data_IF_849525127538
#
_entry.id   IF_849525127538
#
_cell.length_a   1.000
_cell.length_b   1.000
_cell.length_c   1.000
_cell.angle_alpha   90.00
_cell.angle_beta   90.00
_cell.angle_gamma   90.00
#
_symmetry.space_group_name_H-M   'P 1'
#
loop_
_entity.id
_entity.type
_entity.pdbx_description
1 polymer ?
#
# COMPACT_ATOMS: atom_id res chain seq x y z
N UNK A 1 -10.66 -12.35 15.26
CA UNK A 1 -11.34 -12.53 13.98
C UNK A 1 -10.68 -11.60 12.93
N UNK A 2 -9.24 -12.04 12.35
CA UNK A 2 -8.69 -11.22 11.42
C UNK A 2 -9.05 -11.77 10.40
N UNK A 3 -9.05 -13.08 9.73
CA UNK A 3 -9.41 -13.77 8.60
C UNK A 3 -10.48 -13.84 7.74
N UNK A 4 -11.72 -13.84 8.59
CA UNK A 4 -12.80 -13.19 8.01
C UNK A 4 -12.92 -11.59 7.28
N UNK A 5 -12.12 -11.01 7.84
CA UNK A 5 -12.20 -9.15 7.23
C UNK A 5 -11.27 -9.59 6.19
N UNK A 6 -10.48 -10.30 6.34
CA UNK A 6 -9.33 -10.40 5.02
C UNK A 6 -9.96 -11.01 3.78
N UNK A 7 -10.81 -11.80 3.87
CA UNK A 7 -11.25 -12.82 3.15
C UNK A 7 -12.52 -12.07 2.40
N UNK A 8 -13.38 -11.27 2.78
CA UNK A 8 -14.21 -10.48 3.07
C UNK A 8 -13.15 -9.24 1.74
N UNK A 9 -12.31 -8.35 2.24
CA UNK A 9 -11.36 -7.69 1.52
C UNK A 9 -10.74 -7.98 0.22
N UNK A 10 -10.31 -9.58 0.46
CA UNK A 10 -9.50 -9.61 -0.58
C UNK A 10 -10.40 -9.65 -2.12
N UNK A 11 -11.77 -9.82 -1.52
CA UNK A 11 -12.92 -10.03 -2.68
C UNK A 11 -13.25 -8.79 -3.35
N UNK A 12 -13.40 -7.28 -2.09
CA UNK A 12 -13.92 -6.66 -2.69
C UNK A 12 -12.91 -5.98 -3.34
N UNK A 13 -11.75 -5.38 -2.71
CA UNK A 13 -11.01 -4.27 -2.72
C UNK A 13 -9.53 -4.82 -2.82
N UNK A 14 -9.16 -5.76 -1.93
CA UNK A 14 -7.41 -6.48 -1.78
C UNK A 14 -6.72 -6.63 -2.89
N UNK A 15 -7.74 -7.40 -3.91
CA UNK A 15 -7.18 -8.11 -4.90
C UNK A 15 -6.70 -6.90 -6.02
N UNK A 16 -7.28 -5.71 -6.22
CA UNK A 16 -6.91 -4.40 -6.67
C UNK A 16 -6.36 -3.73 -6.55
N UNK A 17 -6.31 -3.13 -5.78
CA UNK A 17 -4.95 -2.65 -4.78
C UNK A 17 -3.89 -3.61 -4.71
N UNK A 18 -3.61 -4.49 -4.49
CA UNK A 18 -2.60 -5.24 -4.22
C UNK A 18 -1.65 -5.59 -5.87
N UNK A 19 -2.52 -5.77 -6.92
CA UNK A 19 -2.34 -5.80 -8.24
C UNK A 19 -1.73 -4.58 -8.86
N UNK A 20 -2.27 -3.57 -8.33
CA UNK A 20 -1.69 -1.56 -8.35
C UNK A 20 -0.49 -1.73 -8.37
N UNK A 21 -0.20 -2.18 -6.96
CA UNK A 21 1.44 -2.35 -6.29
C UNK A 21 2.18 -3.26 -6.60
N UNK A 22 1.50 -4.17 -7.28
CA UNK A 22 2.55 -5.21 -7.98
C UNK A 22 3.00 -4.92 -9.56
N UNK A 23 1.77 -4.30 -9.55
CA UNK A 23 2.19 -3.04 -11.52
C UNK A 23 3.58 -2.60 -11.17
N UNK A 24 3.73 -1.83 -9.98
CA UNK A 24 4.04 -0.21 -9.98
C UNK A 24 5.39 -1.02 -9.69
N UNK A 25 5.67 -2.14 -8.89
CA UNK A 25 6.63 -2.69 -8.42
C UNK A 25 7.27 -3.41 -9.71
N UNK A 26 6.78 -4.16 -10.55
CA UNK A 26 6.86 -4.98 -11.88
C UNK A 26 7.90 -3.81 -12.68
N UNK A 27 7.01 -2.50 -13.01
CA UNK A 27 7.53 -1.74 -13.82
C UNK A 27 8.71 -1.06 -13.32
N UNK A 28 9.26 -0.62 -11.85
CA UNK A 28 10.26 -0.35 -11.35
C UNK A 28 11.61 -1.45 -11.35
N UNK A 29 11.03 -3.08 -11.10
CA UNK A 29 12.01 -3.57 -11.48
C UNK A 29 12.69 -3.81 -12.89
N UNK A 30 12.00 -3.51 -13.68
CA UNK A 30 12.60 -3.36 -15.02
C UNK A 30 13.60 -2.52 -14.85
N UNK A 31 13.21 -1.49 -15.03
CA UNK A 31 14.12 0.11 -14.87
C UNK A 31 15.59 -0.66 -14.59
N UNK A 32 15.78 -1.66 -13.18
CA UNK A 32 16.80 -1.89 -13.07
C UNK A 32 17.08 -1.19 -11.49
N UNK A 33 17.70 0.51 -11.89
CA UNK A 33 17.48 1.50 -11.28
C UNK A 33 16.26 1.40 -9.75
N UNK A 34 15.61 1.11 -10.45
CA UNK A 34 14.08 0.89 -9.81
C UNK A 34 13.84 -0.38 -8.81
N UNK A 35 14.84 -1.24 -9.15
CA UNK A 35 14.60 -1.95 -8.14
C UNK A 35 14.14 -2.02 -6.27
N UNK A 36 14.79 -0.83 -6.08
CA UNK A 36 14.43 -0.55 -4.37
C UNK A 36 13.16 -0.27 -4.31
N UNK A 37 12.66 0.20 -5.18
CA UNK A 37 11.30 1.26 -4.73
C UNK A 37 10.25 -0.43 -5.43
N UNK A 38 10.62 -1.18 -6.37
CA UNK A 38 9.90 -2.25 -6.72
C UNK A 38 10.10 -3.56 -5.46
N UNK A 39 11.37 -3.50 -4.76
CA UNK A 39 10.73 -4.55 -3.44
C UNK A 39 9.79 -3.97 -2.56
N UNK A 40 10.20 -2.65 -2.42
CA UNK A 40 9.31 -2.25 -1.44
C UNK A 40 7.64 -2.07 -1.71
N UNK A 41 7.43 -1.94 -3.19
CA UNK A 41 6.29 -2.23 -3.63
C UNK A 41 5.43 -3.20 -3.84
N UNK A 42 6.13 -4.89 -4.05
CA UNK A 42 5.60 -5.55 -3.58
C UNK A 42 5.32 -6.19 -2.10
N UNK A 43 6.42 -5.56 -1.33
CA UNK A 43 6.16 -5.58 0.37
C UNK A 43 4.19 -4.75 0.29
N UNK A 44 4.00 -3.78 0.06
CA UNK A 44 3.09 -3.28 0.03
C UNK A 44 1.65 -3.97 -0.72
N UNK A 45 2.05 -4.64 -1.39
CA UNK A 45 1.22 -5.34 -2.53
C UNK A 45 0.75 -6.46 -1.44
N UNK A 46 1.70 -7.34 -0.94
CA UNK A 46 1.31 -8.30 0.05
C UNK A 46 0.73 -7.57 1.32
N UNK A 47 1.12 -6.63 1.82
CA UNK A 47 0.12 -6.19 2.83
C UNK A 47 -1.21 -4.88 2.34
N UNK A 48 -1.53 -4.70 1.24
CA UNK A 48 -2.66 -4.65 0.62
C UNK A 48 -3.73 -5.75 0.38
N UNK A 49 -2.74 -7.01 -0.07
CA UNK A 49 -4.12 -8.10 0.30
C UNK A 49 -4.35 -8.93 1.43
N UNK A 50 -3.88 -8.74 2.40
CA UNK A 50 -4.14 -8.95 4.23
C UNK A 50 -3.84 -7.66 5.05
N UNK A 51 -4.95 -6.84 4.76
CA UNK A 51 -4.34 -5.61 5.48
C UNK A 51 -4.62 -6.03 7.33
N UNK A 52 -5.98 -6.81 7.74
CA UNK A 52 -5.91 -6.98 8.98
C UNK A 52 -4.88 -7.45 9.65
N UNK A 53 -4.65 -7.17 11.23
CA UNK A 53 -3.71 -7.83 11.89
C UNK A 53 -2.22 -7.34 11.43
N UNK A 54 -2.01 -6.53 10.53
CA UNK A 54 -0.33 -5.93 10.42
C UNK A 54 -0.45 -4.52 10.85
N UNK A 55 0.48 -4.37 11.63
CA UNK A 55 0.85 -2.63 11.54
C UNK A 55 1.93 -2.07 10.68
N UNK A 56 2.33 -0.81 10.54
CA UNK A 56 3.23 0.04 9.98
C UNK A 56 3.68 0.61 11.25
N UNK A 57 4.91 0.12 11.59
CA UNK A 57 5.77 0.74 12.36
C UNK A 57 6.86 2.18 11.46
N UNK A 58 7.42 2.66 12.08
CA UNK A 58 8.76 3.70 11.60
C UNK A 58 9.93 3.06 12.23
N UNK A 59 11.04 2.83 10.90
CA UNK A 59 12.28 2.58 11.36
C UNK A 59 12.84 4.11 11.84
N UNK A 60 13.38 3.59 12.87
CA UNK A 60 14.23 5.13 13.74
C UNK A 60 15.37 5.19 13.37
N UNK A 61 16.47 3.76 12.58
CA UNK A 61 17.54 3.82 12.19
C UNK A 61 18.07 3.85 10.62
N UNK A 62 17.19 4.48 9.88
CA UNK A 62 17.67 4.67 8.67
C UNK A 62 17.69 5.96 8.35
N UNK A 63 18.48 6.08 7.21
CA UNK A 63 19.43 7.53 6.53
C UNK A 63 17.88 8.29 6.19
N UNK A 64 17.37 9.53 7.12
CA UNK A 64 16.08 10.23 7.28
C UNK A 64 16.10 10.62 5.51
N UNK A 65 17.44 11.32 4.91
CA UNK A 65 17.61 11.99 3.92
C UNK A 65 17.46 11.41 2.54
N UNK A 66 17.92 9.66 2.81
CA UNK A 66 17.61 8.85 1.55
C UNK A 66 16.23 8.83 1.82
N UNK A 67 15.60 8.49 2.57
CA UNK A 67 13.79 7.81 2.67
C UNK A 67 13.02 9.13 1.86
N UNK A 68 13.42 10.95 2.15
CA UNK A 68 12.63 11.60 2.02
C UNK A 68 13.22 11.84 -0.05
N UNK A 69 14.28 11.70 -0.43
CA UNK A 69 14.48 11.55 -1.58
C UNK A 69 13.95 10.21 -2.88
N UNK A 70 13.91 9.52 -1.97
CA UNK A 70 13.19 8.18 -2.53
C UNK A 70 11.67 8.61 -2.45
N UNK A 71 11.46 8.78 -1.29
CA UNK A 71 9.33 9.35 -1.28
C UNK A 71 8.42 10.35 -2.38
N UNK A 72 10.13 10.80 -2.22
CA UNK A 72 9.87 12.03 -3.22
C UNK A 72 9.55 11.17 -4.91
N UNK A 73 11.02 10.92 -4.93
CA UNK A 73 10.67 9.88 -6.69
C UNK A 73 9.77 9.17 -6.93
N UNK A 74 9.27 8.48 -5.51
CA UNK A 74 8.14 7.46 -5.80
C UNK A 74 6.73 7.97 -5.82
N UNK A 75 6.72 8.92 -5.20
CA UNK A 75 5.18 10.12 -4.66
C UNK A 75 5.06 10.23 -6.39
N UNK A 76 6.16 11.18 -7.30
CA UNK A 76 6.05 11.41 -8.59
C UNK A 76 5.77 10.32 -9.79
N UNK A 77 6.65 9.31 -9.74
CA UNK A 77 6.43 8.04 -10.41
C UNK A 77 4.76 7.57 -9.88
N UNK A 78 4.97 6.59 -8.88
CA UNK A 78 3.33 5.86 -8.93
C UNK A 78 2.41 6.44 -7.49
N UNK A 79 3.45 6.80 -6.67
CA UNK A 79 2.61 7.50 -5.36
C UNK A 79 1.42 7.46 -5.42
N UNK A 80 1.16 8.26 -6.50
CA UNK A 80 0.00 9.51 -6.66
C UNK A 80 -0.98 8.92 -7.29
N UNK A 81 -0.76 7.66 -8.48
CA UNK A 81 -1.22 6.71 -8.99
C UNK A 81 -2.39 5.60 -7.84
N UNK A 82 -1.11 5.08 -7.47
CA UNK A 82 -1.71 3.79 -6.14
C UNK A 82 -2.57 4.77 -5.09
N UNK A 83 -2.41 6.25 -4.88
CA UNK A 83 -3.21 6.64 -3.53
C UNK A 83 -4.44 6.96 -4.47
N UNK A 84 -4.51 7.63 -5.74
CA UNK A 84 -5.51 8.04 -6.25
C UNK A 84 -6.53 6.57 -6.14
N UNK A 85 -5.87 5.67 -6.57
CA UNK A 85 -6.56 4.30 -7.08
C UNK A 85 -6.98 3.52 -5.62
N UNK A 86 -6.65 3.66 -4.29
CA UNK A 86 -6.84 3.88 -3.02
C UNK A 86 -8.08 4.37 -2.52
N UNK A 87 -8.08 6.11 -2.84
CA UNK A 87 -9.35 6.72 -2.60
C UNK A 87 -10.65 6.50 -3.71
N UNK A 88 -10.27 5.93 -4.53
CA UNK A 88 -11.43 5.36 -5.20
C UNK A 88 -12.39 4.19 -4.94
N UNK A 89 -11.26 3.41 -4.56
CA UNK A 89 -11.89 2.53 -3.69
C UNK A 89 -12.85 2.45 -2.68
N UNK A 90 -11.80 3.60 -2.05
CA UNK A 90 -12.63 3.74 -0.36
C UNK A 90 -13.82 4.95 -0.80
N UNK A 91 -13.95 5.57 -1.42
CA UNK A 91 -15.22 6.03 -2.30
C UNK A 91 -16.44 5.17 -2.76
N UNK A 92 -15.91 3.93 -3.25
CA UNK A 92 -16.97 2.99 -3.81
C UNK A 92 -17.45 1.93 -2.57
N UNK A 93 -16.46 1.89 -1.92
CA UNK A 93 -16.31 1.14 -0.55
C UNK A 93 -17.73 1.79 0.52
N UNK A 94 -17.39 3.02 0.65
CA UNK A 94 -18.57 3.93 1.54
C UNK A 94 -19.54 3.90 0.83
N UNK A 95 -20.00 3.44 -0.48
CA UNK A 95 -21.75 3.73 -0.80
C UNK A 95 -22.47 2.71 0.04
N UNK A 96 -21.55 1.45 0.47
CA UNK A 96 -22.33 -0.23 1.40
C UNK A 96 -22.22 0.54 3.14
N UNK A 97 -23.05 0.22 3.64
CA UNK A 97 -22.65 0.30 5.07
C UNK A 97 -22.01 -0.69 5.84
N UNK A 98 -21.93 -1.80 4.79
CA UNK A 98 -20.59 -2.95 4.82
C UNK A 98 -19.34 -2.66 5.17
N UNK A 99 -19.38 -1.69 4.12
CA UNK A 99 -18.00 -1.24 3.44
C UNK A 99 -17.45 -0.38 4.43
N UNK A 100 -17.77 0.49 4.85
CA UNK A 100 -17.04 1.56 5.69
C UNK A 100 -16.34 0.72 6.64
N UNK A 101 -15.72 -0.06 7.13
CA UNK A 101 -14.94 -0.19 7.84
C UNK A 101 -13.91 -0.71 6.89
N UNK A 102 -13.88 -1.11 5.37
CA UNK A 102 -12.99 -1.47 4.58
C UNK A 102 -12.71 -0.19 3.61
N UNK A 103 -13.19 0.59 3.72
CA UNK A 103 -13.23 2.40 3.26
C UNK A 103 -11.91 2.79 4.20
N UNK A 104 -12.06 2.50 5.68
CA UNK A 104 -11.03 3.01 6.36
C UNK A 104 -9.58 2.71 6.10
N UNK A 105 -10.04 1.01 5.80
CA UNK A 105 -8.92 0.46 5.68
C UNK A 105 -8.06 0.54 4.40
N UNK A 106 -8.81 0.90 3.29
CA UNK A 106 -8.49 1.46 2.02
C UNK A 106 -8.09 3.00 2.19
N UNK A 107 -8.38 3.75 2.53
CA UNK A 107 -7.46 5.16 3.21
C UNK A 107 -6.54 4.79 3.65
N UNK A 108 -6.34 4.22 5.02
CA UNK A 108 -4.82 3.61 5.26
C UNK A 108 -3.81 3.47 4.33
N UNK A 109 -4.11 2.25 3.61
CA UNK A 109 -3.00 1.69 2.97
C UNK A 109 -2.85 2.76 1.33
N UNK A 110 -4.05 3.73 1.27
CA UNK A 110 -3.74 5.06 0.55
C UNK A 110 -3.04 5.99 0.73
N UNK A 111 -2.72 6.17 2.16
CA UNK A 111 -1.91 7.51 2.81
C UNK A 111 -0.15 6.38 2.76
N UNK A 112 -0.57 5.53 3.45
CA UNK A 112 1.21 4.73 3.45
C UNK A 112 1.42 4.71 1.77
N UNK A 113 0.81 4.57 0.70
CA UNK A 113 1.56 4.48 -0.73
C UNK A 113 1.98 5.74 -1.16
N UNK A 114 1.51 6.64 -0.74
CA UNK A 114 2.29 8.35 -0.74
C UNK A 114 3.66 8.11 0.03
N UNK A 115 3.65 7.65 1.05
CA UNK A 115 5.23 8.09 1.82
C UNK A 115 5.68 6.30 2.27
N UNK A 116 5.89 5.24 1.46
CA UNK A 116 6.41 3.87 2.15
C UNK A 116 7.37 3.77 2.52
N UNK A 117 8.48 4.54 2.20
CA UNK A 117 9.90 4.52 2.67
C UNK A 117 10.09 4.65 4.40
N UNK A 118 10.76 4.25 4.83
CA UNK A 118 10.86 4.19 6.42
C UNK A 118 10.37 3.63 7.27
N UNK A 119 9.41 2.71 6.49
CA UNK A 119 7.99 1.87 6.91
C UNK A 119 8.23 0.49 6.97
N UNK A 120 8.21 -0.05 8.39
CA UNK A 120 8.11 -1.84 7.99
C UNK A 120 6.45 -2.11 8.57
N UNK A 121 6.85 -3.53 7.90
CA UNK A 121 5.22 -4.20 8.31
C UNK A 121 5.44 -5.23 9.52
N UNK A 122 4.92 -5.16 10.35
CA UNK A 122 5.34 -5.87 11.22
C UNK A 122 3.71 -6.76 11.30
N UNK A 123 3.74 -8.30 11.74
CA UNK A 123 2.83 -9.00 12.11
C UNK A 123 2.11 -8.46 13.71
N UNK A 124 1.00 -8.91 13.96
CA UNK A 124 0.62 -8.68 15.80
C UNK A 124 -0.01 -9.44 15.75
#
# INVERSE_FOLDING_TARGET
>A
MKTIGNILWFILAGLWLALGFAFSGLICCITIVGIPFGIQAFKLAGFAMWPFGRTVVSNDDDSEVLEIIFNVIWLLLFGWALFATAMVTAVLLCITIIGIPFALQSFKIGVLALWPFGRTVEAD
#
